data_IF_381842685044
#
_entry.id   IF_381842685044
#
_cell.length_a   1.000
_cell.length_b   1.000
_cell.length_c   1.000
_cell.angle_alpha   90.00
_cell.angle_beta   90.00
_cell.angle_gamma   90.00
#
_symmetry.space_group_name_H-M   'P 1'
#
loop_
_entity.id
_entity.type
_entity.pdbx_description
1 polymer ?
#
# COMPACT_ATOMS: atom_id res chain seq x y z
N UNK A 1 -27.38 11.16 1.59
CA UNK A 1 -27.98 10.53 0.03
C UNK A 1 -27.35 11.39 -1.07
N UNK A 2 -27.24 10.44 -1.62
CA UNK A 2 -26.27 11.51 -3.25
C UNK A 2 -26.92 12.56 -3.31
N UNK A 3 -28.35 13.08 -3.14
CA UNK A 3 -28.21 14.73 -2.94
C UNK A 3 -28.14 15.72 -1.61
N UNK A 4 -27.48 15.07 -0.74
CA UNK A 4 -27.44 15.65 0.11
C UNK A 4 -25.88 15.88 0.01
N UNK A 5 -25.21 15.10 -0.86
CA UNK A 5 -23.77 15.35 -1.08
C UNK A 5 -23.64 16.41 -2.01
N UNK A 6 -24.22 16.21 -3.23
CA UNK A 6 -24.45 17.24 -4.28
C UNK A 6 -24.41 18.61 -3.55
N UNK A 7 -25.47 18.79 -2.76
CA UNK A 7 -26.14 20.16 -2.30
C UNK A 7 -24.88 20.54 -1.01
N UNK A 8 -23.93 19.93 -0.61
CA UNK A 8 -22.71 19.80 -0.04
C UNK A 8 -21.52 20.93 -0.35
N UNK A 9 -21.44 19.70 -1.79
CA UNK A 9 -20.81 20.48 -2.79
C UNK A 9 -20.88 21.55 -3.94
N UNK A 10 -21.74 22.22 -3.62
CA UNK A 10 -22.10 23.36 -4.09
C UNK A 10 -22.52 24.29 -3.24
N UNK A 11 -21.89 24.17 -1.82
CA UNK A 11 -22.40 25.26 -0.93
C UNK A 11 -23.35 25.64 -0.43
N UNK A 12 -24.62 24.71 -0.94
CA UNK A 12 -26.06 25.01 -0.53
C UNK A 12 -26.50 24.44 1.25
N UNK A 13 -26.08 24.17 1.65
CA UNK A 13 -25.85 23.04 3.00
C UNK A 13 -24.39 23.09 3.60
N UNK A 14 -24.00 23.29 4.88
CA UNK A 14 -23.33 23.02 5.56
C UNK A 14 -23.53 21.32 6.58
N UNK A 15 -21.93 20.53 6.50
CA UNK A 15 -21.59 19.39 7.03
C UNK A 15 -22.88 19.11 8.56
N UNK A 16 -23.51 17.95 8.57
CA UNK A 16 -23.88 17.88 10.17
C UNK A 16 -22.71 17.06 10.73
N UNK A 17 -22.84 17.14 12.41
CA UNK A 17 -21.54 17.06 13.03
C UNK A 17 -21.08 15.22 13.00
N UNK A 18 -22.24 14.68 12.52
CA UNK A 18 -22.19 13.07 12.35
C UNK A 18 -21.96 13.06 10.75
N UNK A 19 -21.94 13.82 9.67
CA UNK A 19 -21.24 13.51 8.33
C UNK A 19 -20.25 14.03 8.67
N UNK A 20 -19.42 15.29 9.39
CA UNK A 20 -18.73 15.50 9.23
C UNK A 20 -17.43 14.54 9.96
N UNK A 21 -17.85 13.94 11.09
CA UNK A 21 -17.16 12.64 11.70
C UNK A 21 -16.99 11.52 11.06
N UNK A 22 -18.08 10.93 10.26
CA UNK A 22 -18.23 9.78 8.83
C UNK A 22 -16.76 10.60 8.34
N UNK A 23 -16.94 11.96 7.90
CA UNK A 23 -15.79 12.22 6.26
C UNK A 23 -14.49 12.06 7.30
N UNK A 24 -14.20 12.80 8.57
CA UNK A 24 -12.52 12.47 9.09
C UNK A 24 -12.73 11.38 9.21
N UNK A 25 -13.29 10.29 9.90
CA UNK A 25 -12.80 8.90 9.49
C UNK A 25 -12.48 8.37 8.51
N UNK A 26 -12.82 8.65 7.43
CA UNK A 26 -12.98 8.07 5.75
C UNK A 26 -11.53 8.66 5.09
N UNK A 27 -11.28 9.69 5.64
CA UNK A 27 -10.16 10.50 5.03
C UNK A 27 -9.23 11.23 6.21
N UNK A 28 -9.38 10.08 7.27
CA UNK A 28 -8.06 10.46 8.55
C UNK A 28 -7.90 12.07 8.78
N UNK A 29 -9.08 12.97 8.80
CA UNK A 29 -9.44 14.71 9.06
C UNK A 29 -9.33 14.49 10.19
N UNK A 30 -9.05 15.86 10.91
CA UNK A 30 -9.96 15.38 12.20
C UNK A 30 -10.79 16.55 11.99
N UNK A 31 -11.96 16.92 13.45
CA UNK A 31 -13.11 18.04 13.18
C UNK A 31 -12.75 18.81 12.89
N UNK A 32 -11.51 20.06 13.72
CA UNK A 32 -11.01 20.52 13.80
C UNK A 32 -10.21 21.38 11.93
N UNK A 33 -9.80 20.68 11.36
CA UNK A 33 -9.25 20.67 10.11
C UNK A 33 -10.21 20.45 8.94
N UNK A 34 -11.71 20.06 9.16
CA UNK A 34 -12.69 20.10 8.88
C UNK A 34 -13.27 21.59 9.22
N UNK A 35 -13.78 21.91 10.17
CA UNK A 35 -14.32 23.20 10.58
C UNK A 35 -13.06 24.63 10.15
N UNK A 36 -12.23 24.31 10.34
CA UNK A 36 -10.92 25.35 9.65
C UNK A 36 -10.70 25.74 8.30
N UNK A 37 -11.95 25.05 7.45
CA UNK A 37 -11.48 24.70 6.01
C UNK A 37 -10.13 24.85 5.55
N UNK A 38 -9.23 23.80 6.00
CA UNK A 38 -8.16 23.79 6.21
C UNK A 38 -8.06 22.75 5.79
N UNK A 39 -8.64 22.52 4.47
CA UNK A 39 -8.03 20.68 3.82
C UNK A 39 -7.29 21.04 2.75
N UNK A 40 -5.88 20.14 3.46
CA UNK A 40 -4.27 20.63 2.45
C UNK A 40 -4.98 20.53 1.14
N UNK A 41 -4.09 21.27 0.24
CA UNK A 41 -4.55 20.72 -1.56
C UNK A 41 -3.97 19.58 -2.10
N UNK A 42 -4.29 19.07 -2.84
CA UNK A 42 -4.21 17.71 -3.53
C UNK A 42 -2.48 16.90 -3.06
N UNK A 43 -2.51 15.82 -2.97
CA UNK A 43 -1.47 15.59 -2.44
C UNK A 43 0.18 15.88 -3.79
N UNK A 44 0.93 16.44 -3.50
CA UNK A 44 2.14 16.87 -4.11
C UNK A 44 3.23 15.48 -4.31
N UNK A 45 3.47 15.38 -5.46
CA UNK A 45 4.49 14.56 -5.82
C UNK A 45 5.51 15.10 -6.11
N UNK A 46 6.43 14.83 -5.42
CA UNK A 46 7.96 15.30 -5.45
C UNK A 46 8.66 14.29 -6.32
N UNK A 47 8.89 14.43 -7.16
CA UNK A 47 9.93 13.86 -7.51
C UNK A 47 11.15 13.78 -7.75
N UNK A 48 12.02 12.83 -6.39
CA UNK A 48 13.51 13.14 -5.81
C UNK A 48 14.64 12.29 -6.93
N UNK A 49 15.13 12.81 -7.76
CA UNK A 49 15.77 12.04 -8.76
C UNK A 49 16.63 11.57 -7.78
N UNK A 50 17.01 10.26 -7.29
CA UNK A 50 18.02 10.16 -6.42
C UNK A 50 19.24 9.65 -7.09
N UNK A 51 19.84 10.19 -7.71
CA UNK A 51 21.56 9.93 -8.53
C UNK A 51 22.78 10.47 -6.86
N UNK A 52 22.42 9.97 -5.65
CA UNK A 52 23.50 10.14 -4.62
C UNK A 52 23.12 8.99 -3.58
N UNK A 53 23.46 7.67 -3.59
CA UNK A 53 23.50 7.20 -1.95
C UNK A 53 24.70 8.13 -1.63
N UNK A 54 24.33 8.51 -0.35
CA UNK A 54 25.14 9.04 1.23
C UNK A 54 23.94 8.93 1.77
N UNK A 55 24.41 8.28 3.01
CA UNK A 55 24.42 7.89 4.21
C UNK A 55 23.50 8.80 4.94
N UNK A 56 22.16 8.73 5.54
CA UNK A 56 22.01 8.94 6.65
C UNK A 56 21.18 8.47 7.52
N UNK A 57 21.53 7.77 8.60
CA UNK A 57 21.12 6.95 9.29
C UNK A 57 19.85 7.85 10.38
N UNK A 58 19.10 7.72 10.16
CA UNK A 58 17.94 7.75 11.47
C UNK A 58 16.94 6.90 11.73
N UNK A 59 16.75 6.14 12.49
CA UNK A 59 16.01 5.61 13.37
C UNK A 59 14.95 4.95 12.93
N UNK A 60 15.69 3.25 12.34
CA UNK A 60 15.23 2.40 12.16
C UNK A 60 15.64 1.52 13.75
N UNK A 61 14.53 1.12 14.54
CA UNK A 61 15.06 0.27 15.50
C UNK A 61 15.64 -0.76 14.84
N UNK A 62 17.00 -1.19 15.92
CA UNK A 62 18.26 -1.86 15.43
C UNK A 62 17.07 -3.57 15.77
N UNK A 63 17.00 -3.85 14.18
CA UNK A 63 16.62 -5.54 13.83
C UNK A 63 18.59 -6.20 13.77
N UNK A 64 18.48 -6.79 14.34
CA UNK A 64 19.92 -7.78 14.63
C UNK A 64 19.84 -8.34 13.19
N UNK A 65 21.02 -7.93 12.36
CA UNK A 65 20.95 -8.52 11.31
C UNK A 65 21.71 -9.40 10.80
N UNK A 66 21.88 -10.63 12.03
CA UNK A 66 22.43 -11.57 12.42
C UNK A 66 21.38 -12.71 12.00
N UNK A 67 20.37 -12.29 11.76
CA UNK A 67 18.60 -13.22 11.64
C UNK A 67 18.41 -12.88 9.87
N UNK A 68 18.70 -12.24 9.10
CA UNK A 68 18.59 -11.97 7.61
C UNK A 68 19.03 -12.84 6.99
N UNK A 69 18.05 -14.05 7.52
CA UNK A 69 18.11 -15.67 6.57
C UNK A 69 16.77 -15.25 5.50
N UNK A 70 16.89 -14.86 4.41
CA UNK A 70 15.85 -14.33 3.59
C UNK A 70 15.11 -16.02 3.00
N UNK A 71 14.28 -16.78 4.02
CA UNK A 71 14.09 -17.85 3.41
C UNK A 71 13.04 -18.23 2.74
N UNK A 72 12.77 -17.68 1.56
CA UNK A 72 11.73 -18.05 0.81
C UNK A 72 12.08 -18.25 -0.57
N UNK A 73 12.26 -19.53 -0.49
CA UNK A 73 12.49 -20.65 -1.73
C UNK A 73 12.69 -19.81 -3.54
N UNK A 74 13.70 -20.15 -3.66
CA UNK A 74 14.21 -19.42 -4.98
C UNK A 74 12.70 -19.35 -5.96
N UNK A 75 12.15 -20.06 -5.82
CA UNK A 75 11.17 -20.45 -6.82
C UNK A 75 9.91 -19.35 -6.60
N UNK A 76 9.46 -18.77 -5.49
CA UNK A 76 8.65 -18.33 -4.84
C UNK A 76 9.20 -16.70 -5.59
N UNK A 77 9.94 -16.54 -5.10
CA UNK A 77 11.32 -14.67 -5.91
C UNK A 77 10.65 -14.20 -6.86
N UNK A 78 10.78 -15.07 -8.14
CA UNK A 78 9.50 -14.48 -9.19
C UNK A 78 8.43 -14.47 -9.52
N UNK A 79 7.86 -15.04 -8.37
CA UNK A 79 6.28 -15.42 -8.28
C UNK A 79 6.02 -13.79 -7.75
N UNK A 80 6.77 -13.77 -6.06
CA UNK A 80 5.97 -12.55 -5.38
C UNK A 80 6.67 -11.32 -6.77
N UNK A 81 7.65 -10.90 -6.83
CA UNK A 81 7.76 -10.13 -8.20
C UNK A 81 6.64 -9.75 -8.88
N UNK A 82 5.95 -10.44 -9.49
CA UNK A 82 4.93 -10.71 -10.30
C UNK A 82 3.96 -10.67 -9.90
N UNK A 83 3.65 -10.99 -8.77
CA UNK A 83 2.38 -10.49 -7.96
C UNK A 83 2.45 -8.93 -7.14
N UNK A 84 3.56 -8.47 -6.61
CA UNK A 84 3.59 -7.31 -6.51
C UNK A 84 3.58 -5.89 -8.05
N UNK A 85 4.46 -6.65 -8.95
CA UNK A 85 4.09 -5.72 -10.20
C UNK A 85 2.73 -5.87 -10.47
N UNK A 86 2.20 -7.05 -10.62
CA UNK A 86 0.39 -6.93 -10.69
C UNK A 86 -0.25 -5.98 -10.13
N UNK A 87 0.23 -5.88 -8.99
CA UNK A 87 -0.62 -5.01 -8.09
C UNK A 87 -0.16 -3.51 -7.96
N UNK A 88 0.94 -3.68 -7.90
CA UNK A 88 1.57 -2.23 -8.33
C UNK A 88 1.00 -1.67 -10.11
N UNK A 89 0.75 -2.10 -11.13
CA UNK A 89 0.02 -2.05 -12.25
C UNK A 89 -1.58 -1.52 -12.09
N UNK A 90 -2.28 -2.45 -11.04
CA UNK A 90 -3.23 -2.04 -10.80
C UNK A 90 -3.41 -0.80 -10.37
N UNK A 91 -3.07 -0.77 -9.19
CA UNK A 91 -3.38 0.15 -7.69
C UNK A 91 -2.52 0.98 -7.26
N UNK A 92 -1.28 0.93 -7.96
CA UNK A 92 0.24 2.06 -7.45
C UNK A 92 0.10 3.29 -7.48
N UNK A 93 -0.85 3.51 -8.60
CA UNK A 93 -0.87 5.10 -9.00
C UNK A 93 -2.23 5.63 -7.98
N UNK A 94 -2.68 4.81 -6.91
CA UNK A 94 -4.12 5.73 -6.48
C UNK A 94 -2.95 6.46 -5.08
N UNK A 95 -3.86 7.37 -4.75
CA UNK A 95 -3.12 8.28 -3.56
C UNK A 95 -3.14 7.51 -2.62
N UNK A 96 -4.09 7.14 -1.81
CA UNK A 96 -3.86 6.40 -0.41
C UNK A 96 -2.70 4.78 -0.62
N UNK A 97 -2.40 4.62 -2.08
CA UNK A 97 -1.46 3.46 -2.13
C UNK A 97 0.34 3.52 -1.87
N UNK A 98 0.80 3.46 -0.47
CA UNK A 98 1.93 3.66 0.23
C UNK A 98 2.19 2.18 0.59
N UNK A 99 3.76 2.39 0.73
CA UNK A 99 4.35 1.37 2.18
C UNK A 99 3.66 0.11 2.68
N UNK A 100 2.54 0.88 3.64
CA UNK A 100 2.03 0.33 4.33
C UNK A 100 0.62 -0.08 4.13
N UNK A 101 0.06 0.51 3.13
CA UNK A 101 -0.90 0.13 2.44
C UNK A 101 -0.92 -1.32 1.86
N UNK A 102 0.63 -1.57 0.84
CA UNK A 102 0.84 -2.56 -0.08
C UNK A 102 1.35 -3.89 1.26
N UNK A 103 1.94 -3.42 2.15
CA UNK A 103 2.14 -4.93 3.19
C UNK A 103 0.91 -5.16 3.41
N UNK A 104 -0.11 -4.66 3.94
CA UNK A 104 -1.14 -5.27 4.51
C UNK A 104 -1.79 -5.98 3.24
N UNK A 105 -2.30 -5.29 2.25
CA UNK A 105 -2.96 -5.93 0.81
C UNK A 105 -2.12 -7.77 0.70
N UNK A 106 -0.48 -7.02 0.48
CA UNK A 106 -0.02 -8.70 0.36
C UNK A 106 -0.33 -9.54 1.52
N UNK A 107 -0.48 -9.09 2.71
CA UNK A 107 -0.76 -10.25 3.97
C UNK A 107 -1.86 -10.62 3.83
N UNK A 108 -3.11 -9.74 3.31
CA UNK A 108 -4.37 -10.35 3.04
C UNK A 108 -4.49 -11.19 1.29
N UNK A 109 -3.90 -11.06 0.80
CA UNK A 109 -3.46 -11.89 -0.52
C UNK A 109 -3.18 -13.04 -0.07
N UNK A 110 -2.09 -13.19 0.91
CA UNK A 110 -1.30 -14.59 0.90
C UNK A 110 -1.84 -15.33 1.82
N UNK A 111 -2.77 -14.72 2.83
CA UNK A 111 -3.45 -15.44 4.35
C UNK A 111 -4.85 -15.60 3.35
N UNK A 112 -5.51 -15.17 2.77
CA UNK A 112 -7.04 -15.34 2.50
C UNK A 112 -6.72 -16.46 1.61
N UNK A 113 -6.15 -16.26 0.66
CA UNK A 113 -5.86 -17.53 -0.84
C UNK A 113 -5.15 -18.42 0.25
N UNK A 114 -4.46 -18.67 1.42
CA UNK A 114 -4.33 -19.82 2.23
C UNK A 114 -5.51 -20.50 2.50
N UNK A 115 -6.57 -19.88 3.20
CA UNK A 115 -7.55 -19.97 3.95
C UNK A 115 -8.45 -20.63 2.81
N UNK A 116 -8.52 -19.85 1.90
CA UNK A 116 -9.44 -20.69 0.74
C UNK A 116 -8.92 -22.00 0.24
N UNK A 117 -8.15 -21.85 -0.29
CA UNK A 117 -7.68 -22.81 -1.02
C UNK A 117 -6.12 -23.43 -0.66
N UNK A 118 -6.43 -23.46 1.02
CA UNK A 118 -5.18 -24.70 1.72
C UNK A 118 -3.73 -24.61 0.62
N UNK A 119 -3.26 -23.52 0.25
CA UNK A 119 -2.38 -23.58 -0.80
C UNK A 119 -1.92 -21.72 -0.33
N UNK A 120 -0.53 -22.10 -0.57
CA UNK A 120 0.28 -20.71 -0.22
C UNK A 120 0.43 -19.96 -1.71
N UNK A 121 0.00 -18.73 -1.50
CA UNK A 121 0.38 -18.09 -3.40
C UNK A 121 1.38 -17.82 -3.30
N UNK A 122 1.68 -16.48 -2.45
CA UNK A 122 3.23 -16.13 -2.52
C UNK A 122 4.35 -16.88 -1.46
N UNK A 123 3.57 -17.31 0.00
CA UNK A 123 4.24 -18.00 1.13
C UNK A 123 5.61 -16.96 1.32
N UNK A 124 4.81 -15.34 1.62
CA UNK A 124 5.89 -14.54 1.90
C UNK A 124 6.03 -14.88 3.61
N UNK A 125 7.07 -14.56 4.23
CA UNK A 125 7.07 -14.46 5.83
C UNK A 125 6.75 -13.04 6.45
N UNK A 126 6.18 -12.93 7.09
CA UNK A 126 5.17 -11.78 7.99
C UNK A 126 5.98 -11.85 9.21
N UNK A 127 6.66 -10.47 9.97
CA UNK A 127 6.33 -10.42 10.89
C UNK A 127 5.61 -9.38 11.40
N UNK A 128 5.39 -9.37 13.24
CA UNK A 128 4.40 -8.33 13.71
C UNK A 128 5.17 -7.52 13.99
N UNK A 129 4.68 -5.65 13.33
CA UNK A 129 5.17 -4.58 13.56
C UNK A 129 4.10 -3.71 14.08
N UNK A 130 4.68 -2.67 15.00
CA UNK A 130 3.56 -2.01 15.50
C UNK A 130 2.24 -1.46 14.62
N UNK A 131 2.22 -1.20 13.10
CA UNK A 131 1.09 -0.75 12.28
C UNK A 131 0.80 -2.62 11.31
N UNK A 132 1.53 -3.26 12.64
CA UNK A 132 0.63 -4.82 11.82
C UNK A 132 1.65 -5.56 10.99
N UNK A 133 1.27 -6.63 10.47
CA UNK A 133 1.78 -7.63 9.48
C UNK A 133 2.76 -6.88 8.49
N UNK A 134 4.36 -6.96 8.37
CA UNK A 134 4.99 -6.78 7.59
C UNK A 134 5.78 -7.80 6.79
N UNK A 135 6.01 -7.77 5.15
CA UNK A 135 6.63 -8.80 4.69
C UNK A 135 7.95 -9.00 4.52
N UNK A 136 8.79 -9.54 5.31
CA UNK A 136 10.30 -9.72 5.45
C UNK A 136 11.29 -9.11 4.37
N UNK A 137 10.96 -9.95 3.20
CA UNK A 137 11.28 -10.06 1.92
C UNK A 137 11.01 -8.33 1.14
N UNK A 138 10.38 -8.07 1.24
CA UNK A 138 9.79 -6.72 0.97
C UNK A 138 10.98 -5.72 0.32
N UNK A 139 11.82 -5.32 0.96
CA UNK A 139 12.79 -4.26 0.66
C UNK A 139 13.70 -5.11 -0.48
N UNK A 140 13.92 -6.39 0.09
CA UNK A 140 15.02 -6.67 -0.97
C UNK A 140 14.28 -7.23 -2.31
N UNK A 141 12.63 -7.86 -2.59
CA UNK A 141 12.11 -7.80 -3.96
C UNK A 141 12.07 -5.95 -4.71
N UNK A 142 11.70 -4.93 -4.04
CA UNK A 142 11.73 -3.77 -4.51
C UNK A 142 13.26 -3.56 -5.23
N UNK A 143 14.06 -3.24 -4.37
CA UNK A 143 15.71 -3.50 -4.61
C UNK A 143 16.16 -4.05 -5.60
N UNK A 144 15.44 -5.34 -6.07
CA UNK A 144 15.70 -5.90 -7.31
C UNK A 144 14.89 -5.87 -8.58
N UNK A 145 13.70 -4.82 -8.23
CA UNK A 145 12.95 -4.87 -9.37
C UNK A 145 13.45 -3.21 -9.83
N UNK A 146 13.86 -2.64 -8.87
CA UNK A 146 14.31 -1.24 -8.99
C UNK A 146 15.38 -1.33 -9.75
N UNK A 147 16.30 -2.22 -9.40
CA UNK A 147 17.93 -2.55 -10.16
C UNK A 147 17.64 -2.59 -11.35
N UNK A 148 16.74 -3.65 -11.37
CA UNK A 148 15.98 -4.33 -12.95
C UNK A 148 15.24 -3.31 -13.78
N UNK A 149 15.17 -1.89 -13.14
CA UNK A 149 14.29 -1.01 -13.71
C UNK A 149 12.62 -1.30 -14.41
N UNK A 150 12.18 -1.76 -13.09
CA UNK A 150 10.80 -2.63 -13.70
C UNK A 150 9.81 -1.77 -12.88
N UNK A 151 10.36 -0.68 -12.05
CA UNK A 151 9.84 0.17 -10.78
C UNK A 151 10.42 1.54 -10.56
N UNK A 152 10.16 2.25 -10.03
CA UNK A 152 10.74 3.34 -9.65
C UNK A 152 9.92 3.59 -7.72
N UNK A 153 11.04 4.03 -7.02
CA UNK A 153 10.17 4.34 -5.81
C UNK A 153 10.50 5.96 -5.76
N UNK A 154 9.05 6.10 -5.43
CA UNK A 154 9.19 7.92 -4.89
C UNK A 154 8.88 8.18 -3.85
N UNK A 155 8.88 9.44 -2.99
CA UNK A 155 8.50 9.98 -1.77
C UNK A 155 7.33 11.22 -1.89
N UNK A 156 6.16 10.70 -1.10
CA UNK A 156 4.80 11.43 -1.53
C UNK A 156 4.32 11.96 -0.23
N UNK A 157 3.34 12.59 -0.41
CA UNK A 157 2.77 13.01 0.99
C UNK A 157 1.29 12.58 0.33
N UNK A 158 0.60 11.93 1.23
CA UNK A 158 -0.78 11.97 1.52
C UNK A 158 -1.48 12.57 2.74
N UNK A 159 -2.23 13.25 2.18
CA UNK A 159 -2.63 14.67 3.05
C UNK A 159 -1.29 15.50 4.04
N UNK A 160 -0.94 15.23 5.35
CA UNK A 160 -0.12 15.43 6.24
C UNK A 160 1.03 14.62 6.15
N UNK A 161 0.61 13.51 5.93
CA UNK A 161 1.64 12.37 6.04
C UNK A 161 2.54 11.48 5.09
N UNK A 162 3.73 11.78 5.39
CA UNK A 162 4.67 11.20 4.44
C UNK A 162 4.51 9.61 4.42
N UNK A 163 4.68 9.23 2.57
CA UNK A 163 4.64 7.59 2.29
C UNK A 163 5.59 7.62 1.07
N UNK A 164 6.01 6.27 1.30
CA UNK A 164 6.90 5.67 0.13
C UNK A 164 5.84 5.16 -0.89
N UNK A 165 6.14 5.73 -2.36
CA UNK A 165 4.88 4.88 -3.12
C UNK A 165 5.83 3.98 -4.10
N UNK A 166 5.35 3.40 -4.68
CA UNK A 166 6.01 2.62 -5.79
C UNK A 166 5.61 2.71 -6.80
N UNK A 167 5.86 2.88 -8.39
CA UNK A 167 5.28 3.47 -9.46
C UNK A 167 5.72 1.91 -10.52
N UNK A 168 5.53 0.99 -11.18
CA UNK A 168 5.66 0.54 -12.49
C UNK A 168 6.25 1.79 -13.67
N UNK A 169 7.32 1.12 -14.03
CA UNK A 169 7.42 1.80 -15.22
C UNK A 169 6.88 1.44 -16.24
N UNK A 170 6.35 2.81 -16.89
CA UNK A 170 5.37 2.26 -17.84
C UNK A 170 5.90 1.97 -18.90
N UNK A 171 7.02 1.83 -19.75
CA UNK A 171 7.99 1.26 -20.71
C UNK A 171 8.19 -0.18 -20.51
N UNK A 172 8.06 -0.82 -19.41
CA UNK A 172 8.53 -2.23 -19.12
C UNK A 172 6.89 -3.33 -19.00
N UNK A 173 7.24 -4.11 -20.32
CA UNK A 173 6.62 -4.91 -20.34
C UNK A 173 6.09 -6.27 -19.35
N UNK A 174 5.15 -6.21 -18.70
CA UNK A 174 5.41 -6.92 -17.22
C UNK A 174 4.86 -8.17 -17.51
N UNK A 175 5.47 -9.42 -17.53
CA UNK A 175 4.92 -10.83 -17.36
C UNK A 175 4.41 -11.40 -16.39
N UNK A 176 3.29 -11.92 -16.29
CA UNK A 176 2.80 -12.96 -15.63
C UNK A 176 2.52 -14.45 -15.71
N UNK A 177 4.12 -15.09 -16.17
CA UNK A 177 4.04 -16.19 -16.45
C UNK A 177 3.82 -17.34 -14.77
N UNK A 178 4.09 -16.74 -13.93
CA UNK A 178 4.52 -17.85 -12.67
C UNK A 178 2.88 -17.49 -11.91
N UNK A 179 1.91 -16.71 -12.84
CA UNK A 179 0.72 -16.67 -12.02
C UNK A 179 -0.41 -17.12 -12.73
N UNK A 180 -1.15 -18.13 -11.98
CA UNK A 180 -2.94 -19.11 -12.26
C UNK A 180 -3.43 -18.02 -12.52
N UNK A 181 -4.52 -18.03 -13.36
CA UNK A 181 -5.69 -17.11 -13.88
C UNK A 181 -6.48 -17.16 -12.23
N UNK A 182 -6.41 -18.37 -11.51
CA UNK A 182 -6.85 -18.53 -10.27
C UNK A 182 -6.50 -17.54 -9.32
N UNK A 183 -5.24 -17.30 -9.47
CA UNK A 183 -4.52 -16.21 -8.77
C UNK A 183 -4.34 -14.65 -8.79
N UNK A 184 -4.42 -14.57 -10.12
CA UNK A 184 -5.10 -13.68 -10.69
C UNK A 184 -6.34 -12.97 -10.57
N UNK A 185 -7.50 -14.10 -10.46
CA UNK A 185 -8.58 -13.67 -9.72
C UNK A 185 -9.02 -13.18 -8.33
N UNK A 186 -8.33 -13.85 -7.23
CA UNK A 186 -8.08 -13.44 -6.16
C UNK A 186 -7.33 -12.28 -5.79
N UNK A 187 -6.38 -12.23 -6.36
CA UNK A 187 -5.80 -10.76 -5.96
C UNK A 187 -6.61 -9.62 -6.38
N UNK A 188 -7.26 -9.85 -7.99
CA UNK A 188 -8.31 -9.11 -8.27
C UNK A 188 -9.17 -8.76 -6.97
N UNK A 189 -10.10 -9.98 -6.41
CA UNK A 189 -11.30 -9.59 -5.65
C UNK A 189 -10.31 -8.81 -4.31
N UNK A 190 -9.11 -8.88 -3.62
CA UNK A 190 -8.74 -8.55 -3.03
C UNK A 190 -8.08 -7.22 -3.03
N UNK A 191 -7.78 -6.79 -3.82
CA UNK A 191 -7.91 -5.04 -4.75
C UNK A 191 -8.93 -4.40 -4.62
N UNK A 192 -10.25 -5.35 -5.19
CA UNK A 192 -11.46 -4.66 -4.74
C UNK A 192 -11.76 -3.97 -3.49
N UNK A 193 -11.34 -5.51 -3.09
CA UNK A 193 -12.00 -4.86 -1.34
C UNK A 193 -11.03 -4.13 -0.80
N UNK A 194 -9.49 -4.12 -0.74
CA UNK A 194 -8.79 -3.15 0.08
C UNK A 194 -8.58 -2.10 -0.41
N UNK A 195 -8.21 -1.75 -2.01
CA UNK A 195 -7.53 -0.79 -2.42
C UNK A 195 -8.02 0.65 -2.43
N UNK A 196 -9.12 0.77 -1.38
CA UNK A 196 -9.73 2.02 -1.20
C UNK A 196 -9.39 2.43 0.42
N UNK A 197 -8.73 1.66 0.76
CA UNK A 197 -8.33 1.90 2.36
C UNK A 197 -7.26 2.84 2.65
N UNK A 198 -7.19 3.65 3.73
CA UNK A 198 -6.04 4.19 4.21
C UNK A 198 -5.44 3.06 4.90
N UNK A 199 -3.63 4.14 4.89
CA UNK A 199 -3.36 2.94 6.15
C UNK A 199 -4.01 2.66 7.15
N UNK A 200 -4.64 3.90 8.11
CA UNK A 200 -5.09 3.51 9.37
C UNK A 200 -6.36 2.81 9.20
N UNK A 201 -7.00 2.39 8.54
CA UNK A 201 -8.37 1.78 8.12
C UNK A 201 -7.71 -0.13 8.32
N UNK A 202 -7.00 0.09 6.78
CA UNK A 202 -6.32 -1.46 6.72
C UNK A 202 -4.95 -1.90 8.21
N UNK A 203 -4.43 -0.87 8.37
CA UNK A 203 -4.07 -1.91 9.89
C UNK A 203 -4.42 -2.16 10.95
N UNK A 204 -6.13 -1.22 10.94
CA UNK A 204 -6.91 -1.42 12.30
C UNK A 204 -7.75 -2.91 11.12
N UNK A 205 -7.86 -3.17 10.06
CA UNK A 205 -8.76 -4.51 10.07
C UNK A 205 -7.70 -5.76 10.14
N UNK A 206 -5.93 -5.42 9.85
CA UNK A 206 -5.03 -6.35 10.50
C UNK A 206 -4.86 -6.85 11.73
N UNK A 207 -5.82 -6.33 12.33
CA UNK A 207 -5.30 -6.30 13.86
C UNK A 207 -6.66 -6.99 14.45
N UNK A 208 -7.67 -7.23 13.79
CA UNK A 208 -8.85 -8.54 13.99
C UNK A 208 -8.56 -9.49 13.95
N UNK A 209 -7.82 -9.85 12.68
CA UNK A 209 -7.35 -11.33 12.05
C UNK A 209 -6.11 -11.93 13.09
#
# INVERSE_FOLDING_TARGET
>A
SRTSYISFEKGDRDLSLDEASILGTMFDISLEEINAGKLQPEPTITLESNHKMRDSASSHTLYDKSQERISIPQEKVKKYKQVLLYILSKVGGKPNIGQTVLYKILYFIDFDYYEKYEEQLIGARYIKNTHGPTPVAFSTIISRLEKEGKIETIKSKFYKYEQTKYLVNPNERIEFSELSAQELAHIDEELGRLSDFTASQISALSHKD
#
